data_IF_774040682829
#
_entry.id   IF_774040682829
#
_cell.length_a   1.000
_cell.length_b   1.000
_cell.length_c   1.000
_cell.angle_alpha   90.00
_cell.angle_beta   90.00
_cell.angle_gamma   90.00
#
_symmetry.space_group_name_H-M   'P 1'
#
loop_
_entity.id
_entity.type
_entity.pdbx_description
1 polymer ?
#
# COMPACT_ATOMS: atom_id res chain seq x y z
N UNK A 1 -44.83 -30.96 68.90
CA UNK A 1 -43.59 -31.06 68.77
C UNK A 1 -43.03 -30.73 67.36
N UNK A 2 -42.40 -29.61 67.01
CA UNK A 2 -42.12 -29.22 65.13
C UNK A 2 -40.91 -30.44 64.94
N UNK A 3 -41.31 -30.75 63.43
CA UNK A 3 -40.76 -29.71 62.48
C UNK A 3 -41.21 -29.87 60.98
N UNK A 4 -40.73 -28.22 60.07
CA UNK A 4 -41.16 -28.20 58.84
C UNK A 4 -39.94 -29.01 57.80
N UNK A 5 -40.74 -29.33 56.53
CA UNK A 5 -39.34 -29.03 55.35
C UNK A 5 -40.09 -28.44 54.15
N UNK A 6 -39.97 -27.77 53.76
CA UNK A 6 -38.36 -27.21 53.38
C UNK A 6 -39.35 -27.97 51.49
N UNK A 7 -39.71 -26.84 50.64
CA UNK A 7 -39.43 -27.07 49.35
C UNK A 7 -38.73 -28.26 48.58
N UNK A 8 -39.87 -28.57 47.22
CA UNK A 8 -38.96 -28.82 46.17
C UNK A 8 -39.83 -27.80 44.81
N UNK A 9 -38.90 -26.76 44.43
CA UNK A 9 -39.06 -26.06 43.20
C UNK A 9 -37.67 -26.74 42.54
N UNK A 10 -38.05 -27.27 41.83
CA UNK A 10 -37.01 -28.02 40.63
C UNK A 10 -37.81 -27.41 38.97
N UNK A 11 -37.41 -26.57 38.66
CA UNK A 11 -36.78 -25.60 37.27
C UNK A 11 -36.98 -26.96 36.05
N UNK A 12 -37.78 -26.73 35.12
CA UNK A 12 -37.39 -27.06 33.88
C UNK A 12 -36.30 -25.70 33.50
N UNK A 13 -35.35 -26.45 33.52
CA UNK A 13 -34.18 -25.53 32.42
C UNK A 13 -33.83 -26.07 31.39
N UNK A 14 -34.76 -24.96 29.80
CA UNK A 14 -34.24 -24.89 29.13
C UNK A 14 -32.72 -25.23 28.41
N UNK A 15 -33.07 -26.86 28.15
CA UNK A 15 -31.61 -26.84 26.97
C UNK A 15 -32.11 -26.08 25.49
N UNK A 16 -31.59 -25.16 25.19
CA UNK A 16 -31.31 -24.73 23.95
C UNK A 16 -29.70 -24.36 24.39
N UNK A 17 -29.29 -25.67 23.67
CA UNK A 17 -27.77 -25.60 22.86
C UNK A 17 -27.56 -24.58 22.28
N UNK A 18 -26.45 -23.34 22.32
CA UNK A 18 -26.10 -22.91 21.87
C UNK A 18 -24.83 -23.60 21.20
N UNK A 19 -25.31 -23.41 19.58
CA UNK A 19 -24.35 -24.04 18.87
C UNK A 19 -22.63 -23.70 19.19
N UNK A 20 -21.84 -24.90 19.81
CA UNK A 20 -20.58 -24.12 20.24
C UNK A 20 -20.07 -24.01 18.55
N UNK A 21 -19.84 -22.98 18.18
CA UNK A 21 -18.48 -22.70 17.47
C UNK A 21 -17.48 -23.96 17.30
N UNK A 22 -17.26 -24.20 16.46
CA UNK A 22 -15.95 -25.11 16.22
C UNK A 22 -14.61 -24.72 16.56
N UNK A 23 -14.19 -25.23 17.33
CA UNK A 23 -12.68 -24.91 17.37
C UNK A 23 -11.90 -24.80 16.21
N UNK A 24 -11.72 -23.92 15.35
CA UNK A 24 -10.77 -24.20 13.96
C UNK A 24 -9.07 -24.01 14.23
N UNK A 25 -8.69 -24.37 13.62
CA UNK A 25 -7.26 -24.72 13.34
C UNK A 25 -6.37 -23.23 12.98
N UNK A 26 -7.10 -22.68 12.19
CA UNK A 26 -7.08 -21.62 11.38
C UNK A 26 -7.49 -20.57 11.96
N UNK A 27 -6.95 -19.36 12.57
CA UNK A 27 -7.19 -18.29 13.40
C UNK A 27 -6.05 -16.89 13.01
N UNK A 28 -6.41 -16.31 11.78
CA UNK A 28 -5.45 -15.78 11.00
C UNK A 28 -4.97 -14.62 12.24
N UNK A 29 -3.93 -14.15 12.25
CA UNK A 29 -3.55 -12.64 13.29
C UNK A 29 -2.10 -12.00 12.65
N UNK A 30 -2.18 -10.70 13.84
CA UNK A 30 -0.85 -10.46 13.22
C UNK A 30 0.13 -11.44 14.11
N UNK A 31 1.56 -11.56 13.09
CA UNK A 31 2.71 -12.28 14.03
C UNK A 31 3.91 -10.83 13.69
N UNK A 32 4.31 -10.18 15.37
CA UNK A 32 5.02 -9.34 15.70
C UNK A 32 6.00 -9.58 14.98
N UNK A 33 6.73 -10.72 14.86
CA UNK A 33 8.11 -11.41 14.45
C UNK A 33 8.31 -10.79 13.14
N UNK A 34 6.91 -10.81 12.14
CA UNK A 34 6.90 -10.82 10.28
C UNK A 34 6.94 -9.36 10.10
N UNK A 35 7.06 -8.03 11.14
CA UNK A 35 6.93 -6.51 11.30
C UNK A 35 7.85 -5.84 11.92
N UNK A 36 8.21 -5.03 11.02
CA UNK A 36 9.52 -3.78 10.72
C UNK A 36 8.75 -2.57 10.97
N UNK A 37 8.50 -1.71 11.97
CA UNK A 37 8.09 -0.23 12.57
C UNK A 37 9.06 0.70 11.92
N UNK A 38 8.46 1.50 10.90
CA UNK A 38 9.29 2.53 10.29
C UNK A 38 8.78 4.09 10.99
N UNK A 39 9.16 5.05 10.88
CA UNK A 39 8.89 6.40 10.92
C UNK A 39 8.96 7.13 9.08
N UNK A 40 8.34 8.10 8.51
CA UNK A 40 8.66 8.47 6.81
C UNK A 40 9.47 9.76 7.41
N UNK A 41 9.78 10.00 8.45
CA UNK A 41 10.20 11.09 8.89
C UNK A 41 11.63 11.15 9.82
N UNK A 42 11.72 10.35 10.31
CA UNK A 42 13.33 9.92 11.25
C UNK A 42 13.38 8.36 11.26
N UNK A 43 14.47 8.53 11.33
CA UNK A 43 15.54 7.08 11.37
C UNK A 43 15.55 6.56 12.44
N UNK A 44 14.33 6.71 13.45
CA UNK A 44 14.46 6.30 15.21
C UNK A 44 13.39 5.13 14.71
N UNK A 45 14.17 4.04 14.76
CA UNK A 45 12.95 2.50 15.81
C UNK A 45 11.92 3.27 16.26
N UNK A 46 10.74 3.29 15.98
CA UNK A 46 9.53 2.93 17.19
C UNK A 46 9.45 1.93 18.08
N UNK A 47 8.43 2.12 19.31
CA UNK A 47 7.88 1.16 19.89
C UNK A 47 6.93 0.84 20.17
N UNK A 48 5.82 2.05 18.90
CA UNK A 48 4.58 1.67 18.71
C UNK A 48 4.39 0.45 18.48
N UNK A 49 2.97 -0.61 18.84
CA UNK A 49 2.51 -1.49 18.68
C UNK A 49 2.00 -1.71 17.37
N UNK A 50 2.89 -3.29 16.81
CA UNK A 50 2.77 -3.40 15.41
C UNK A 50 0.97 -3.54 15.21
N UNK A 51 0.80 -4.25 16.25
CA UNK A 51 -0.73 -4.34 15.95
C UNK A 51 -1.79 -3.17 16.05
N UNK A 52 -1.41 -2.35 16.53
CA UNK A 52 -2.30 -1.14 16.37
C UNK A 52 -2.49 -0.11 15.07
N UNK A 53 -1.06 -0.64 14.43
CA UNK A 53 -1.20 0.27 13.08
C UNK A 53 -1.51 -0.28 11.68
N UNK A 54 -1.27 -1.86 11.90
CA UNK A 54 -1.81 -2.92 11.40
C UNK A 54 -3.41 -3.05 11.07
N UNK A 55 -3.85 -2.94 12.28
CA UNK A 55 -5.55 -2.42 12.55
C UNK A 55 -6.27 -1.19 12.07
N UNK A 56 -5.58 -0.38 11.86
CA UNK A 56 -5.94 1.23 11.53
C UNK A 56 -6.61 0.90 10.02
N UNK A 57 -8.15 1.46 9.61
CA UNK A 57 -8.58 1.09 8.58
C UNK A 57 -9.12 -0.22 8.02
N UNK A 58 -9.06 -0.96 9.24
CA UNK A 58 -10.07 -2.69 9.19
C UNK A 58 -11.41 -2.42 9.41
N UNK A 59 -12.09 -1.43 10.01
CA UNK A 59 -12.60 -1.11 10.85
C UNK A 59 -13.96 -0.25 9.82
N UNK A 60 -14.35 0.48 10.49
CA UNK A 60 -16.03 1.48 9.82
C UNK A 60 -14.92 2.65 9.01
N UNK A 61 -15.49 2.33 7.69
CA UNK A 61 -14.25 3.79 6.56
C UNK A 61 -15.25 4.66 6.69
N UNK A 62 -14.17 6.10 6.24
CA UNK A 62 -15.23 7.16 6.28
C UNK A 62 -14.33 7.94 4.54
N UNK A 63 -15.50 8.42 4.50
CA UNK A 63 -15.21 9.41 2.99
C UNK A 63 -14.34 10.27 2.72
N UNK A 64 -14.73 11.05 3.97
CA UNK A 64 -14.79 12.36 4.54
C UNK A 64 -13.75 12.69 5.43
N UNK A 65 -13.09 14.03 5.60
CA UNK A 65 -11.78 14.15 6.72
C UNK A 65 -12.99 15.77 6.58
N UNK A 66 -13.56 16.20 8.04
CA UNK A 66 -13.93 17.42 8.47
C UNK A 66 -13.07 18.25 8.95
N UNK A 67 -13.43 19.38 8.95
CA UNK A 67 -12.67 20.69 9.85
C UNK A 67 -11.13 21.14 9.26
N UNK A 68 -10.25 21.98 9.54
CA UNK A 68 -9.05 22.73 9.11
C UNK A 68 -8.14 21.02 9.20
N UNK A 69 -7.23 21.24 8.27
CA UNK A 69 -6.39 19.48 8.22
C UNK A 69 -4.97 19.70 9.21
N UNK A 70 -4.60 19.23 10.18
CA UNK A 70 -3.09 19.01 10.46
C UNK A 70 -2.70 17.62 10.06
N UNK A 71 -1.81 17.55 9.30
CA UNK A 71 -1.42 16.44 8.98
C UNK A 71 -0.09 15.74 10.38
N UNK A 72 -0.01 15.01 10.70
CA UNK A 72 0.70 14.69 11.86
C UNK A 72 1.90 13.57 11.54
N UNK A 73 2.34 12.42 11.74
CA UNK A 73 3.39 11.99 11.96
C UNK A 73 3.10 10.71 10.69
N UNK A 74 3.65 10.03 10.11
CA UNK A 74 3.66 8.81 9.16
C UNK A 74 4.24 7.58 9.80
N UNK A 75 3.24 6.56 10.20
CA UNK A 75 4.07 5.22 10.60
C UNK A 75 4.21 4.44 9.81
N UNK A 76 5.24 3.26 9.26
CA UNK A 76 5.05 2.82 8.17
C UNK A 76 5.78 0.97 9.13
N UNK A 77 4.84 0.14 8.62
CA UNK A 77 4.97 -1.20 8.80
C UNK A 77 5.26 -1.91 7.92
N UNK A 78 6.14 -2.87 7.66
CA UNK A 78 6.51 -3.73 6.58
C UNK A 78 7.02 -4.61 6.87
N UNK A 79 6.87 -5.53 6.02
CA UNK A 79 7.06 -6.84 6.49
C UNK A 79 8.40 -7.79 5.07
N UNK A 80 9.75 -7.42 5.37
CA UNK A 80 10.23 -8.32 4.14
C UNK A 80 9.86 -9.40 3.25
N UNK A 81 10.45 -9.65 2.63
CA UNK A 81 10.98 -10.82 1.74
C UNK A 81 10.45 -12.21 2.75
N UNK A 82 10.48 -12.89 3.41
CA UNK A 82 10.44 -14.25 3.76
C UNK A 82 11.34 -15.29 2.55
N UNK A 83 11.36 -14.86 1.76
CA UNK A 83 11.86 -15.72 0.59
C UNK A 83 12.31 -15.12 -0.99
N UNK A 84 13.49 -15.45 -1.38
CA UNK A 84 14.28 -14.82 -2.29
C UNK A 84 13.15 -14.36 -3.82
N UNK A 85 11.61 -15.06 -3.65
CA UNK A 85 11.03 -14.68 -4.38
C UNK A 85 10.27 -13.19 -4.67
N UNK A 86 10.12 -13.02 -3.58
CA UNK A 86 9.91 -11.37 -2.99
C UNK A 86 8.13 -11.02 -3.06
N UNK A 87 7.55 -12.19 -3.06
CA UNK A 87 6.43 -12.52 -3.22
C UNK A 87 5.27 -11.92 -2.10
N UNK A 88 5.57 -11.85 -1.10
CA UNK A 88 5.37 -11.92 0.28
C UNK A 88 5.81 -10.87 0.77
N UNK A 89 6.35 -9.63 0.36
CA UNK A 89 6.84 -8.65 0.73
C UNK A 89 5.20 -7.62 0.96
N UNK A 90 5.14 -6.81 2.19
CA UNK A 90 4.00 -6.02 2.41
C UNK A 90 4.62 -5.13 3.06
N UNK A 91 3.84 -4.00 3.02
CA UNK A 91 3.62 -2.95 3.89
C UNK A 91 2.89 -2.12 3.85
N UNK A 92 2.57 -1.46 4.87
CA UNK A 92 1.27 -0.65 5.19
C UNK A 92 1.51 0.84 5.62
N UNK A 93 1.46 1.66 5.85
CA UNK A 93 1.40 3.34 5.88
C UNK A 93 0.30 3.78 7.02
N UNK A 94 0.11 4.45 8.01
CA UNK A 94 -0.43 5.26 8.40
C UNK A 94 -0.28 6.15 8.73
N UNK A 95 -0.93 7.44 8.08
CA UNK A 95 -0.70 8.81 8.27
C UNK A 95 -1.55 9.14 9.10
N UNK A 96 -1.43 9.81 10.37
CA UNK A 96 -2.52 10.65 11.42
C UNK A 96 -2.85 11.84 10.79
N UNK A 97 -3.91 12.26 11.41
CA UNK A 97 -4.35 13.69 10.63
C UNK A 97 -5.59 13.95 11.82
N UNK A 98 -5.64 15.24 12.24
CA UNK A 98 -6.83 16.07 12.97
C UNK A 98 -7.32 17.17 11.76
N UNK A 99 -8.58 17.22 12.41
CA UNK A 99 -9.37 18.24 12.04
C UNK A 99 -10.87 18.22 13.04
N UNK A 100 -11.88 18.23 12.59
CA UNK A 100 -13.11 18.32 13.57
C UNK A 100 -12.80 17.21 14.29
N UNK A 101 -12.24 15.53 13.82
CA UNK A 101 -12.21 14.26 14.54
C UNK A 101 -10.54 14.49 14.05
N UNK A 102 -10.06 12.95 15.36
CA UNK A 102 -9.29 12.44 14.80
C UNK A 102 -9.16 11.41 13.62
N UNK A 103 -8.34 11.27 12.65
CA UNK A 103 -8.33 10.14 11.76
C UNK A 103 -7.16 9.15 11.63
N UNK A 104 -7.16 8.34 11.09
CA UNK A 104 -6.51 7.88 10.75
C UNK A 104 -6.32 7.25 8.98
N UNK A 105 -5.04 7.80 7.97
CA UNK A 105 -5.12 7.61 6.73
C UNK A 105 -4.28 6.49 6.28
N UNK A 106 -4.68 5.77 5.64
CA UNK A 106 -4.29 4.27 5.39
C UNK A 106 -3.63 3.94 3.85
N UNK A 107 -2.55 3.76 3.61
CA UNK A 107 -2.14 2.94 2.49
C UNK A 107 -1.43 1.79 2.78
N UNK A 108 -2.01 0.50 1.56
CA UNK A 108 -1.45 -0.96 1.70
C UNK A 108 -0.73 -1.18 0.31
N UNK A 109 0.41 -2.26 0.20
CA UNK A 109 0.29 -2.61 -1.05
C UNK A 109 -1.26 -3.61 -1.65
N UNK A 110 -2.20 -3.81 -0.76
CA UNK A 110 -3.60 -4.48 -1.60
C UNK A 110 -4.31 -2.98 -1.88
N UNK A 111 -4.75 -2.10 -1.48
CA UNK A 111 -5.22 -0.92 -1.94
C UNK A 111 -4.12 0.28 -2.94
N UNK A 112 -5.14 0.37 -4.42
CA UNK A 112 -4.30 1.03 -4.96
C UNK A 112 -4.90 2.91 -4.83
N UNK A 113 -5.87 2.80 -3.47
CA UNK A 113 -6.14 3.99 -2.82
C UNK A 113 -6.48 4.12 -1.66
N UNK A 114 -6.36 5.38 -0.73
CA UNK A 114 -6.16 5.60 0.56
C UNK A 114 -7.77 5.54 1.16
N UNK A 115 -7.65 4.87 2.56
CA UNK A 115 -8.98 4.76 2.85
C UNK A 115 -8.29 5.44 4.17
N UNK A 116 -9.51 5.86 4.92
CA UNK A 116 -9.79 6.57 6.29
C UNK A 116 -10.99 5.87 7.28
N UNK A 117 -10.32 5.98 8.59
CA UNK A 117 -10.94 6.12 9.58
C UNK A 117 -10.85 7.32 10.42
N UNK A 118 -12.02 7.04 11.28
CA UNK A 118 -12.26 7.76 12.48
C UNK A 118 -11.71 7.22 13.79
N UNK A 119 -10.36 7.78 14.74
CA UNK A 119 -9.76 6.76 15.56
C UNK A 119 -9.80 7.77 16.99
N UNK A 120 -9.82 6.93 18.06
CA UNK A 120 -10.49 7.46 19.35
C UNK A 120 -9.25 8.54 20.21
N UNK A 121 -7.68 7.93 19.43
CA UNK A 121 -6.53 8.79 19.70
C UNK A 121 -5.65 8.58 19.33
N UNK A 122 -4.56 9.38 18.66
CA UNK A 122 -3.62 8.97 17.49
C UNK A 122 -2.75 8.31 18.74
N UNK A 123 -1.36 7.42 18.44
CA UNK A 123 -0.30 6.97 19.54
C UNK A 123 0.08 7.70 19.72
N UNK A 124 1.16 7.64 20.79
CA UNK A 124 1.93 8.81 21.78
C UNK A 124 3.03 9.07 20.93
N UNK A 125 3.80 8.63 19.75
CA UNK A 125 4.64 8.66 19.28
C UNK A 125 4.47 9.84 18.46
N UNK A 126 3.31 9.75 17.78
CA UNK A 126 3.04 10.75 16.68
C UNK A 126 2.56 12.16 17.53
N UNK A 127 3.99 12.83 17.37
CA UNK A 127 4.20 14.11 17.72
C UNK A 127 4.41 15.27 16.40
N UNK A 128 5.25 15.21 15.66
CA UNK A 128 5.07 16.51 14.20
C UNK A 128 3.59 16.58 13.74
N UNK A 129 3.80 17.94 13.59
CA UNK A 129 2.15 18.22 13.26
C UNK A 129 2.45 19.39 12.33
N UNK A 130 2.12 19.43 11.00
CA UNK A 130 1.98 20.53 9.79
C UNK A 130 0.43 20.77 9.19
N UNK A 131 0.05 21.68 9.48
CA UNK A 131 -1.27 22.48 9.04
C UNK A 131 -1.20 21.97 7.53
N UNK A 132 -2.17 21.37 6.39
CA UNK A 132 -2.39 21.23 4.92
C UNK A 132 -3.85 22.11 4.91
N UNK A 133 -3.60 22.71 3.58
CA UNK A 133 -4.65 22.94 2.58
C UNK A 133 -4.83 21.65 1.68
N UNK A 134 -6.84 21.84 1.49
CA UNK A 134 -7.66 20.71 1.02
C UNK A 134 -6.89 21.02 -0.66
N UNK A 135 -6.66 22.47 -1.22
CA UNK A 135 -6.52 22.74 -2.60
C UNK A 135 -4.92 23.02 -2.82
N UNK A 136 -4.59 23.10 -3.86
CA UNK A 136 -3.26 23.57 -3.75
C UNK A 136 -3.73 24.85 -4.14
N UNK A 137 -2.62 25.89 -3.35
CA UNK A 137 -2.18 27.73 -3.44
C UNK A 137 -0.98 27.93 -4.52
N UNK A 138 -1.55 28.70 -5.23
CA UNK A 138 -0.62 29.56 -6.64
C UNK A 138 0.17 30.21 -6.00
N UNK A 139 1.80 29.57 -5.98
CA UNK A 139 2.60 30.65 -5.05
C UNK A 139 3.62 31.34 -6.04
N UNK A 140 3.63 32.56 -5.22
CA UNK A 140 4.58 33.48 -6.14
C UNK A 140 6.32 32.99 -6.84
N UNK A 141 6.54 33.25 -7.65
CA UNK A 141 8.22 32.72 -7.99
C UNK A 141 8.81 34.08 -8.09
N UNK A 142 9.99 33.08 -7.24
CA UNK A 142 11.48 34.83 -6.79
C UNK A 142 12.17 34.54 -8.16
N UNK A 143 13.03 35.74 -7.90
CA UNK A 143 14.30 35.57 -9.06
C UNK A 143 14.98 34.20 -8.79
N UNK A 144 15.31 33.90 -7.66
CA UNK A 144 15.91 32.85 -6.46
C UNK A 144 15.62 31.39 -7.44
N UNK A 145 14.26 31.16 -7.66
CA UNK A 145 13.67 29.98 -8.06
C UNK A 145 14.23 29.61 -9.54
N UNK A 146 14.40 30.85 -10.09
CA UNK A 146 14.34 30.60 -11.57
C UNK A 146 15.76 30.44 -11.57
N UNK A 147 17.21 30.74 -11.04
CA UNK A 147 18.21 30.59 -11.36
C UNK A 147 18.32 29.42 -10.21
N UNK A 148 17.93 28.61 -9.52
CA UNK A 148 17.80 27.39 -8.84
C UNK A 148 17.92 26.29 -10.10
N UNK A 149 16.86 26.25 -10.76
CA UNK A 149 16.71 25.26 -12.09
C UNK A 149 17.86 25.43 -13.02
N UNK A 150 18.59 26.60 -13.34
CA UNK A 150 19.63 26.63 -13.82
C UNK A 150 20.99 26.26 -13.74
N UNK A 151 21.13 26.29 -12.23
CA UNK A 151 23.01 25.57 -11.34
C UNK A 151 22.35 24.08 -11.55
N UNK A 152 20.89 23.48 -12.12
CA UNK A 152 20.83 22.13 -11.00
C UNK A 152 21.96 21.26 -12.43
N UNK A 153 22.39 19.98 -11.35
CA UNK A 153 23.46 19.14 -11.95
C UNK A 153 22.53 17.72 -13.12
N UNK A 154 21.10 17.94 -13.11
CA UNK A 154 20.28 17.24 -13.34
C UNK A 154 20.67 17.65 -15.23
N UNK A 155 20.84 18.94 -15.16
CA UNK A 155 20.56 19.82 -16.77
C UNK A 155 21.84 19.36 -17.49
N UNK A 156 23.18 19.13 -16.40
CA UNK A 156 24.49 18.66 -16.92
C UNK A 156 24.66 16.76 -17.12
N UNK A 157 23.96 16.36 -16.34
CA UNK A 157 24.07 14.48 -16.10
C UNK A 157 22.99 14.05 -17.15
N UNK A 158 22.16 14.87 -17.30
CA UNK A 158 20.69 14.39 -18.02
C UNK A 158 21.52 13.53 -19.33
N UNK A 159 20.96 12.40 -20.29
CA UNK A 159 20.96 11.57 -20.91
C UNK A 159 21.35 12.77 -22.50
N UNK A 160 20.25 13.48 -22.38
CA UNK A 160 20.48 14.52 -23.22
C UNK A 160 20.68 16.01 -22.79
N UNK A 161 21.15 16.80 -23.50
CA UNK A 161 21.25 18.61 -23.46
C UNK A 161 19.44 18.92 -23.20
N UNK A 162 19.29 19.30 -22.39
CA UNK A 162 18.15 19.81 -21.52
C UNK A 162 18.29 21.08 -21.42
N UNK A 163 17.46 22.07 -22.67
CA UNK A 163 17.52 23.61 -22.28
C UNK A 163 16.74 24.38 -21.48
N UNK A 164 16.47 24.58 -20.41
CA UNK A 164 15.15 25.22 -19.69
C UNK A 164 14.62 26.75 -20.19
N UNK A 165 13.52 27.52 -20.19
CA UNK A 165 12.84 27.99 -20.20
C UNK A 165 12.74 28.67 -19.08
N UNK A 166 13.80 29.45 -19.15
CA UNK A 166 13.73 30.98 -17.26
C UNK A 166 12.00 30.79 -17.06
N UNK A 167 11.38 31.92 -18.32
CA UNK A 167 10.52 32.22 -17.61
C UNK A 167 9.41 31.81 -17.31
N UNK A 168 9.46 30.34 -17.82
CA UNK A 168 8.65 29.42 -17.44
C UNK A 168 8.63 28.75 -16.17
N UNK A 169 8.84 29.07 -15.28
CA UNK A 169 8.75 28.64 -13.69
C UNK A 169 7.31 29.13 -12.83
N UNK A 170 6.59 27.59 -12.54
CA UNK A 170 5.24 27.86 -11.87
C UNK A 170 5.42 26.90 -10.48
N UNK A 171 4.92 27.88 -9.57
CA UNK A 171 4.83 27.33 -7.87
C UNK A 171 3.95 26.96 -7.40
N UNK A 172 3.38 25.82 -6.66
CA UNK A 172 1.94 25.81 -5.83
C UNK A 172 2.33 24.83 -4.62
N UNK A 173 1.46 25.58 -3.56
CA UNK A 173 2.06 24.50 -2.23
C UNK A 173 1.39 23.27 -2.29
N UNK A 174 1.80 22.49 -1.18
CA UNK A 174 1.05 21.02 -1.49
C UNK A 174 -0.20 21.00 -1.26
N UNK A 175 -0.91 20.56 -1.13
CA UNK A 175 -2.64 19.86 -1.13
C UNK A 175 -2.36 18.93 -0.56
N UNK A 176 -3.61 18.45 0.54
CA UNK A 176 -3.52 17.12 1.66
C UNK A 176 -3.99 15.99 0.28
N UNK A 177 -4.41 15.76 -0.22
CA UNK A 177 -4.43 14.72 -1.01
C UNK A 177 -5.52 15.07 -2.46
N UNK A 178 -4.61 13.91 -3.89
CA UNK A 178 -5.00 14.45 -5.45
C UNK A 178 -4.04 14.21 -6.02
N UNK A 179 -4.04 15.21 -6.89
CA UNK A 179 -3.27 14.72 -7.97
C UNK A 179 -3.11 16.60 -8.88
N UNK A 180 -1.72 16.43 -9.25
CA UNK A 180 -2.11 17.88 -10.82
C UNK A 180 -1.52 17.15 -12.03
N UNK A 181 -2.99 16.96 -12.82
CA UNK A 181 -2.53 16.67 -14.46
C UNK A 181 -2.16 17.73 -15.18
N UNK A 182 -1.13 17.75 -15.99
CA UNK A 182 -0.90 18.90 -17.45
C UNK A 182 -1.59 18.41 -18.41
N UNK A 183 -2.31 19.32 -19.26
CA UNK A 183 -2.78 18.82 -20.84
C UNK A 183 -1.92 19.66 -21.59
N UNK A 184 -1.89 18.92 -23.53
CA UNK A 184 -1.86 20.02 -24.10
C UNK A 184 -2.97 20.07 -25.03
N UNK A 185 -3.58 20.79 -25.59
CA UNK A 185 -4.97 21.28 -26.17
C UNK A 185 -5.51 20.15 -25.82
N UNK A 186 -6.11 20.16 -24.01
CA UNK A 186 -6.83 19.07 -23.83
C UNK A 186 -6.73 17.53 -23.63
N UNK A 187 -4.98 16.98 -24.09
CA UNK A 187 -4.76 15.85 -24.04
C UNK A 187 -3.93 15.91 -22.78
N UNK A 188 -4.42 14.94 -21.76
CA UNK A 188 -3.26 14.63 -20.61
C UNK A 188 -2.33 13.74 -21.11
N UNK A 189 -1.06 13.70 -20.18
CA UNK A 189 -0.57 12.58 -20.47
C UNK A 189 -0.75 11.06 -19.35
N UNK A 190 -0.49 9.98 -20.25
CA UNK A 190 -0.53 8.60 -19.64
C UNK A 190 -0.80 8.53 -18.11
N UNK A 191 0.21 9.64 -17.32
CA UNK A 191 0.26 9.67 -15.79
C UNK A 191 0.03 11.17 -14.93
N UNK A 192 -0.65 11.34 -14.37
CA UNK A 192 -0.63 12.53 -13.40
C UNK A 192 1.19 13.28 -13.30
N UNK A 193 1.19 14.52 -12.95
CA UNK A 193 2.14 14.89 -13.09
C UNK A 193 2.72 14.81 -12.13
N UNK A 194 2.04 15.21 -10.48
CA UNK A 194 2.03 15.01 -9.32
C UNK A 194 0.89 14.57 -8.78
N UNK A 195 1.53 13.88 -7.49
CA UNK A 195 0.45 12.96 -6.68
C UNK A 195 0.47 13.60 -5.27
N UNK A 196 -0.21 14.22 -4.85
CA UNK A 196 0.01 14.56 -3.35
C UNK A 196 -1.12 13.61 -2.20
N UNK A 197 0.11 13.17 -1.39
CA UNK A 197 -0.32 12.40 -0.68
C UNK A 197 -0.08 12.83 0.92
N UNK A 198 -1.11 12.39 1.84
CA UNK A 198 -1.09 13.22 3.44
C UNK A 198 0.53 12.64 3.83
N UNK A 199 0.89 11.44 3.82
CA UNK A 199 2.20 10.78 4.03
C UNK A 199 3.36 11.97 3.27
N UNK A 200 3.55 13.01 2.55
CA UNK A 200 4.29 13.65 1.88
C UNK A 200 3.94 15.66 1.82
N UNK A 201 3.32 15.38 2.87
CA UNK A 201 2.93 16.91 3.39
C UNK A 201 4.44 17.42 3.81
N UNK A 202 5.04 16.73 4.30
CA UNK A 202 6.62 17.27 4.87
C UNK A 202 7.30 17.64 3.73
N UNK A 203 7.48 17.23 2.51
CA UNK A 203 8.05 17.48 1.44
C UNK A 203 7.99 19.48 1.13
N UNK A 204 7.11 19.88 1.26
CA UNK A 204 7.20 21.49 0.65
C UNK A 204 6.88 21.91 -0.20
N UNK A 205 6.45 23.00 -0.65
CA UNK A 205 6.01 23.58 -2.40
C UNK A 205 6.71 22.87 -2.86
N UNK A 206 6.00 22.97 -4.19
CA UNK A 206 6.75 22.36 -5.69
C UNK A 206 6.45 23.59 -6.45
N UNK A 207 7.82 23.28 -7.18
CA UNK A 207 8.06 24.23 -8.45
C UNK A 207 7.74 23.27 -9.82
N UNK A 208 7.36 23.69 -11.00
CA UNK A 208 8.24 23.10 -11.95
C UNK A 208 8.45 24.06 -13.26
N UNK A 209 9.28 24.08 -13.95
CA UNK A 209 10.07 24.48 -14.99
C UNK A 209 9.93 24.08 -16.33
N UNK A 210 9.55 23.97 -17.58
CA UNK A 210 9.96 23.54 -18.50
C UNK A 210 11.26 23.64 -19.09
N UNK A 211 11.66 22.50 -20.09
CA UNK A 211 12.81 22.45 -20.73
C UNK A 211 12.61 21.81 -21.89
N UNK A 212 13.60 21.84 -22.95
CA UNK A 212 13.31 21.17 -24.61
C UNK A 212 14.50 20.16 -24.81
N UNK A 213 14.38 19.30 -25.57
CA UNK A 213 15.43 18.68 -25.77
C UNK A 213 15.95 18.85 -27.50
N UNK A 214 16.86 19.41 -27.91
CA UNK A 214 16.85 19.74 -29.27
C UNK A 214 16.82 18.23 -30.39
N UNK A 215 18.02 17.11 -29.76
CA UNK A 215 18.08 15.95 -30.43
C UNK A 215 16.67 15.14 -30.13
N UNK A 216 15.95 15.30 -29.47
CA UNK A 216 14.21 14.46 -29.19
C UNK A 216 13.70 15.53 -29.57
N UNK A 217 13.22 16.89 -30.10
CA UNK A 217 12.06 17.72 -30.13
C UNK A 217 11.15 17.75 -29.08
N UNK A 218 11.39 17.27 -28.01
CA UNK A 218 10.42 16.86 -26.55
C UNK A 218 10.37 18.17 -25.88
N UNK A 219 9.54 18.89 -25.61
CA UNK A 219 8.78 18.65 -24.30
C UNK A 219 9.51 18.04 -22.82
N UNK A 220 10.09 18.53 -21.84
CA UNK A 220 10.49 17.79 -20.48
C UNK A 220 10.24 18.90 -19.43
N UNK A 221 9.84 18.75 -18.36
CA UNK A 221 8.73 18.70 -16.95
C UNK A 221 9.97 18.53 -16.82
N UNK A 222 10.56 19.74 -15.36
CA UNK A 222 11.52 19.55 -14.58
C UNK A 222 10.62 19.97 -13.39
N UNK A 223 10.64 19.25 -11.94
CA UNK A 223 9.98 19.22 -10.70
C UNK A 223 11.12 19.48 -9.93
N UNK A 224 11.08 20.53 -9.40
CA UNK A 224 11.82 20.82 -7.92
C UNK A 224 10.74 20.65 -6.27
N UNK A 225 11.28 19.73 -5.63
CA UNK A 225 10.31 19.67 -4.17
C UNK A 225 11.58 20.36 -3.35
N UNK A 226 10.53 20.59 -1.93
CA UNK A 226 10.88 21.65 -0.78
C UNK A 226 11.94 21.01 -0.71
N UNK A 227 12.39 19.97 -0.54
CA UNK A 227 14.23 19.28 0.38
C UNK A 227 15.37 19.50 -1.42
N UNK A 228 14.89 20.42 -2.06
CA UNK A 228 15.89 20.72 -3.27
C UNK A 228 15.96 19.43 -4.08
N UNK A 229 15.38 18.37 -4.10
CA UNK A 229 15.51 17.22 -4.85
C UNK A 229 14.84 17.87 -6.39
N UNK A 230 15.26 17.72 -8.00
CA UNK A 230 15.29 17.59 -8.85
C UNK A 230 15.00 16.93 -10.16
N UNK A 231 13.35 16.51 -10.21
CA UNK A 231 13.35 15.25 -11.51
C UNK A 231 13.12 16.20 -12.52
N UNK A 232 13.24 15.14 -13.84
CA UNK A 232 12.75 15.65 -15.20
C UNK A 232 12.23 14.34 -15.91
N UNK A 233 10.73 14.64 -16.16
CA UNK A 233 10.19 13.76 -17.54
C UNK A 233 10.01 14.28 -18.38
N UNK A 234 9.98 13.49 -19.88
CA UNK A 234 9.36 13.74 -20.74
C UNK A 234 8.00 14.09 -20.72
N UNK A 235 7.27 14.82 -21.87
CA UNK A 235 6.28 15.28 -21.53
C UNK A 235 5.35 14.50 -22.96
N UNK A 236 5.24 13.59 -22.63
CA UNK A 236 4.67 12.62 -24.10
C UNK A 236 3.70 12.41 -23.84
N UNK A 237 2.60 13.08 -24.86
CA UNK A 237 1.16 12.93 -25.38
C UNK A 237 1.28 11.96 -26.06
N UNK A 238 0.99 10.58 -25.96
CA UNK A 238 0.45 9.45 -27.19
C UNK A 238 -0.70 10.22 -26.97
N UNK A 239 -1.60 10.33 -28.83
CA UNK A 239 -2.83 10.81 -28.53
C UNK A 239 -3.55 9.32 -29.14
N UNK A 240 -2.89 7.63 -29.71
CA UNK A 240 -2.63 7.17 -30.00
C UNK A 240 -1.54 5.91 -29.15
N UNK A 241 -1.91 4.71 -28.85
CA UNK A 241 -0.46 4.36 -28.66
C UNK A 241 -0.22 3.76 -29.53
N UNK A 242 -0.68 4.03 -30.67
CA UNK A 242 0.17 3.23 -31.94
C UNK A 242 0.80 4.04 -32.51
N UNK A 243 1.17 5.50 -32.82
CA UNK A 243 1.38 6.56 -33.10
C UNK A 243 2.79 7.21 -32.44
N UNK A 244 3.55 7.69 -33.02
CA UNK A 244 4.59 8.45 -32.54
C UNK A 244 3.84 9.69 -32.24
N UNK A 245 4.86 10.01 -30.60
CA UNK A 245 4.56 11.17 -29.65
C UNK A 245 4.68 12.36 -30.20
N UNK A 246 4.38 13.73 -30.14
CA UNK A 246 4.19 14.40 -30.91
C UNK A 246 5.45 15.40 -30.93
N UNK A 247 6.29 15.69 -32.21
CA UNK A 247 7.53 16.27 -31.86
C UNK A 247 7.17 18.00 -31.78
N UNK A 248 8.17 18.65 -31.13
CA UNK A 248 7.97 20.02 -30.88
C UNK A 248 9.75 20.82 -31.26
N UNK A 249 9.34 21.43 -32.68
CA UNK A 249 10.60 21.59 -33.18
C UNK A 249 10.22 23.22 -32.84
N UNK A 250 11.86 23.40 -32.20
CA UNK A 250 12.17 25.22 -32.13
C UNK A 250 11.01 24.65 -30.96
N UNK A 251 10.49 25.26 -30.18
CA UNK A 251 10.10 25.00 -28.81
C UNK A 251 9.97 26.30 -28.20
N UNK A 252 9.49 27.39 -28.21
CA UNK A 252 9.29 28.48 -27.43
C UNK A 252 8.16 28.44 -26.07
N UNK A 253 8.26 28.54 -25.05
CA UNK A 253 7.05 28.63 -24.13
C UNK A 253 7.06 30.11 -23.67
N UNK A 254 5.76 30.45 -23.17
CA UNK A 254 5.28 31.67 -23.28
C UNK A 254 4.59 31.47 -21.74
N UNK A 255 4.56 32.07 -20.60
CA UNK A 255 3.86 31.63 -19.10
C UNK A 255 2.42 32.94 -19.22
N UNK A 256 1.60 32.47 -19.63
CA UNK A 256 -0.02 32.70 -19.54
C UNK A 256 -0.34 33.28 -17.99
N UNK A 257 -1.04 34.12 -18.04
CA UNK A 257 -1.72 35.25 -16.98
C UNK A 257 -2.44 33.93 -15.80
N UNK A 258 -2.15 33.85 -14.85
CA UNK A 258 -3.28 32.78 -13.69
C UNK A 258 -3.94 34.09 -12.85
N UNK A 259 -4.71 34.23 -12.71
CA UNK A 259 -5.80 35.04 -11.94
C UNK A 259 -5.96 34.09 -10.39
N UNK A 260 -5.78 33.05 -10.58
CA UNK A 260 -6.52 32.01 -9.28
C UNK A 260 -5.30 32.11 -8.67
N UNK A 261 -5.70 32.40 -7.05
CA UNK A 261 -4.83 32.11 -6.12
C UNK A 261 -4.78 30.72 -5.25
N UNK A 262 -5.84 29.88 -5.72
CA UNK A 262 -5.91 28.80 -5.31
C UNK A 262 -6.45 27.79 -6.97
N UNK A 263 -6.41 26.76 -7.23
CA UNK A 263 -6.46 25.90 -7.94
C UNK A 263 -7.59 24.92 -7.53
N UNK A 264 -8.92 25.70 -8.04
CA UNK A 264 -10.02 24.57 -7.60
C UNK A 264 -10.28 22.96 -8.54
N UNK A 265 -10.73 22.03 -7.45
CA UNK A 265 -10.74 21.02 -7.98
C UNK A 265 -11.63 20.71 -9.22
N UNK A 266 -11.28 19.77 -10.53
CA UNK A 266 -11.74 20.07 -11.69
C UNK A 266 -11.87 20.94 -12.77
N UNK A 267 -11.09 22.07 -11.95
CA UNK A 267 -11.04 23.36 -13.14
C UNK A 267 -9.55 23.21 -14.00
N UNK A 268 -10.00 23.24 -15.16
CA UNK A 268 -8.49 23.08 -16.09
C UNK A 268 -8.24 24.86 -16.02
N UNK A 269 -6.73 25.13 -16.07
CA UNK A 269 -6.29 26.23 -16.14
C UNK A 269 -5.36 26.63 -16.71
N UNK A 270 -5.17 27.74 -17.87
CA UNK A 270 -3.92 27.70 -19.20
C UNK A 270 -3.20 28.36 -18.40
N UNK A 271 -1.70 27.70 -17.89
CA UNK A 271 -1.13 28.34 -17.63
C UNK A 271 0.28 28.33 -18.56
N UNK A 272 0.23 27.98 -19.43
CA UNK A 272 1.50 28.07 -20.75
C UNK A 272 0.90 27.98 -21.88
N UNK A 273 1.40 28.66 -23.43
CA UNK A 273 1.30 28.26 -24.72
C UNK A 273 2.66 28.07 -24.89
N UNK A 274 2.61 26.83 -25.67
CA UNK A 274 3.47 26.14 -26.38
C UNK A 274 3.69 26.71 -28.08
N UNK A 275 4.97 27.50 -28.34
CA UNK A 275 4.67 27.73 -30.16
C UNK A 275 6.19 27.07 -30.35
N UNK A 276 5.44 26.19 -31.81
CA UNK A 276 6.69 25.06 -32.02
C UNK A 276 6.34 25.14 -33.44
N UNK A 277 7.18 24.29 -34.22
CA UNK A 277 7.28 23.70 -35.98
C UNK A 277 6.51 22.51 -36.11
N UNK A 278 5.39 22.46 -36.50
CA UNK A 278 5.30 21.21 -37.13
C UNK A 278 5.04 21.27 -38.48
N UNK A 279 5.92 20.21 -39.22
CA UNK A 279 6.54 19.63 -40.63
C UNK A 279 6.64 21.62 -41.35
N UNK A 280 7.50 22.12 -40.46
CA UNK A 280 7.69 23.42 -41.18
C UNK A 280 6.73 24.61 -40.83
N UNK A 281 5.64 24.48 -39.94
CA UNK A 281 4.44 25.23 -40.06
C UNK A 281 4.74 25.53 -38.56
N UNK A 282 4.23 26.62 -38.60
CA UNK A 282 4.18 27.21 -36.79
C UNK A 282 2.94 26.71 -36.54
N UNK A 283 2.87 26.49 -35.19
CA UNK A 283 1.80 26.00 -34.78
C UNK A 283 1.64 26.71 -33.06
N UNK A 284 0.65 26.35 -32.74
CA UNK A 284 0.41 26.73 -31.02
C UNK A 284 -0.35 26.09 -30.09
N UNK A 285 -0.13 25.65 -29.35
CA UNK A 285 -0.93 24.79 -28.43
C UNK A 285 -1.09 25.40 -26.83
N UNK A 286 -2.24 25.11 -26.32
CA UNK A 286 -2.49 25.21 -24.78
C UNK A 286 -1.52 24.34 -24.10
N UNK A 287 -1.26 24.55 -23.16
CA UNK A 287 -0.97 23.59 -21.88
C UNK A 287 -1.65 24.38 -20.47
N UNK A 288 -2.53 23.45 -20.14
CA UNK A 288 -3.26 23.67 -19.26
C UNK A 288 -2.98 22.94 -17.91
N UNK A 289 -3.28 22.97 -16.37
CA UNK A 289 -3.20 22.07 -15.78
C UNK A 289 -4.09 22.14 -14.46
N UNK A 290 -5.05 21.17 -14.17
CA UNK A 290 -6.02 20.63 -13.39
C UNK A 290 -5.64 20.13 -12.44
N UNK A 291 -5.72 20.87 -10.99
CA UNK A 291 -5.83 19.69 -9.98
C UNK A 291 -7.27 19.05 -9.46
N UNK A 292 -6.91 17.30 -9.40
CA UNK A 292 -8.04 16.59 -9.02
C UNK A 292 -8.16 15.92 -7.70
N UNK A 293 -8.96 16.20 -7.07
CA UNK A 293 -9.09 16.07 -5.47
C UNK A 293 -9.05 14.62 -5.32
N UNK A 294 -8.62 14.00 -4.26
CA UNK A 294 -8.06 12.36 -4.37
C UNK A 294 -9.59 12.43 -3.61
N UNK A 295 -10.13 10.86 -3.71
CA UNK A 295 -11.71 10.49 -3.01
C UNK A 295 -10.82 9.38 -1.92
N UNK A 296 -11.14 8.87 -0.87
CA UNK A 296 -10.47 8.05 0.01
C UNK A 296 -11.69 6.63 -0.39
N UNK A 297 -11.64 5.48 -0.21
CA UNK A 297 -11.97 3.96 -0.59
C UNK A 297 -13.38 3.75 0.54
N UNK A 298 -14.22 3.35 -0.53
CA UNK A 298 -15.70 3.17 0.32
C UNK A 298 -15.46 1.47 1.02
N UNK A 299 -15.88 0.75 1.82
CA UNK A 299 -16.53 -0.14 2.13
C UNK A 299 -16.56 -1.01 0.99
N UNK A 300 -17.39 -0.77 -0.04
CA UNK A 300 -17.78 -1.72 -0.93
C UNK A 300 -16.50 -1.41 -1.99
N UNK A 301 -15.86 -0.95 -1.84
CA UNK A 301 -14.13 -0.62 -2.58
C UNK A 301 -13.64 -1.54 -2.49
N UNK A 302 -13.71 -1.92 -1.06
CA UNK A 302 -12.87 -3.31 -0.16
C UNK A 302 -13.62 -4.26 -0.34
N UNK A 303 -14.52 -4.41 -0.31
CA UNK A 303 -15.28 -5.85 -0.16
C UNK A 303 -14.98 -6.07 -1.50
N UNK A 304 -15.20 -5.46 -2.51
CA UNK A 304 -15.53 -6.01 -3.78
C UNK A 304 -14.01 -6.03 -4.36
N UNK A 305 -12.60 -5.89 -3.28
CA UNK A 305 -11.29 -6.31 -3.88
C UNK A 305 -11.01 -7.59 -3.75
N UNK A 306 -11.62 -7.78 -2.20
CA UNK A 306 -11.56 -8.93 -1.62
C UNK A 306 -11.95 -9.93 -2.64
N UNK A 307 -13.34 -9.56 -2.95
CA UNK A 307 -13.73 -10.65 -4.09
C UNK A 307 -13.27 -10.99 -5.08
N UNK A 308 -12.39 -9.63 -6.01
CA UNK A 308 -12.22 -9.65 -7.05
C UNK A 308 -10.44 -9.66 -7.72
N UNK A 309 -10.16 -9.88 -6.02
CA UNK A 309 -8.56 -10.15 -6.28
C UNK A 309 -7.89 -11.30 -7.38
N UNK A 310 -8.99 -12.46 -7.97
CA UNK A 310 -8.63 -13.00 -8.79
C UNK A 310 -8.30 -12.71 -10.01
N UNK A 311 -9.17 -11.62 -10.62
CA UNK A 311 -9.56 -11.47 -11.94
C UNK A 311 -8.52 -10.41 -12.58
N UNK A 312 -7.66 -9.04 -12.27
CA UNK A 312 -7.28 -8.30 -13.44
C UNK A 312 -5.46 -7.92 -13.19
N UNK A 313 -5.15 -7.73 -11.75
CA UNK A 313 -3.97 -7.52 -11.29
C UNK A 313 -3.25 -8.73 -10.18
N UNK A 314 -2.91 -9.98 -10.65
CA UNK A 314 -2.03 -10.90 -9.41
C UNK A 314 -1.11 -9.72 -8.56
N UNK A 315 -2.11 -9.28 -7.71
CA UNK A 315 -1.97 -8.45 -6.22
C UNK A 315 -1.05 -9.35 -5.72
N UNK A 316 0.43 -8.85 -5.65
CA UNK A 316 1.08 -9.39 -5.05
C UNK A 316 0.69 -9.48 -3.51
N UNK A 317 0.02 -10.62 -2.98
CA UNK A 317 0.23 -10.56 -1.51
C UNK A 317 -1.45 -10.42 -0.90
N UNK A 318 -2.39 -10.82 -1.83
CA UNK A 318 -3.73 -10.92 -1.97
C UNK A 318 -4.43 -12.36 -2.11
N UNK A 319 -3.80 -13.25 -2.53
CA UNK A 319 -3.54 -14.56 -2.11
C UNK A 319 -2.57 -15.46 -1.02
N UNK A 320 -3.07 -16.68 -0.33
CA UNK A 320 -2.55 -16.86 0.92
C UNK A 320 -1.41 -17.65 0.66
N UNK A 321 -0.25 -16.92 1.19
CA UNK A 321 1.18 -18.04 1.13
C UNK A 321 1.17 -18.65 1.88
N UNK A 322 1.54 -20.37 1.32
CA UNK A 322 1.67 -21.31 2.52
C UNK A 322 3.08 -22.17 2.27
N UNK A 323 3.87 -21.85 4.00
CA UNK A 323 5.29 -21.90 3.63
C UNK A 323 5.69 -23.25 4.54
N UNK A 324 6.49 -24.37 4.27
CA UNK A 324 7.17 -25.33 5.21
C UNK A 324 8.77 -24.98 5.68
N UNK A 325 9.37 -24.63 6.49
CA UNK A 325 10.90 -23.94 6.82
C UNK A 325 11.43 -25.24 8.09
N UNK A 326 12.47 -24.51 7.76
CA UNK A 326 13.62 -25.05 8.76
C UNK A 326 14.13 -24.62 9.57
N UNK A 327 13.55 -23.40 9.67
CA UNK A 327 13.92 -22.28 11.17
C UNK A 327 12.80 -21.31 10.68
N UNK A 328 12.69 -20.35 11.83
CA UNK A 328 11.70 -19.18 11.82
C UNK A 328 12.21 -18.17 10.88
N UNK A 329 11.06 -17.87 10.50
CA UNK A 329 11.43 -16.39 9.53
C UNK A 329 11.73 -15.60 10.16
N UNK A 330 12.88 -14.61 9.82
CA UNK A 330 13.07 -13.46 10.28
C UNK A 330 13.55 -12.54 10.32
N UNK A 331 13.77 -11.08 10.05
CA UNK A 331 13.69 -9.39 9.49
C UNK A 331 15.53 -9.54 8.73
N UNK A 332 16.39 -10.43 9.49
CA UNK A 332 17.91 -10.09 8.83
C UNK A 332 17.97 -11.49 8.12
N UNK A 333 17.30 -12.09 7.88
CA UNK A 333 17.73 -13.41 6.47
C UNK A 333 17.07 -14.33 6.25
N UNK A 334 16.67 -14.04 4.62
CA UNK A 334 15.90 -14.71 3.42
C UNK A 334 15.59 -16.36 3.56
N UNK A 335 15.13 -16.92 3.76
CA UNK A 335 14.87 -18.31 3.47
C UNK A 335 15.26 -18.78 2.02
N UNK A 336 16.01 -19.32 1.52
CA UNK A 336 16.10 -20.06 0.03
C UNK A 336 15.84 -21.62 0.45
N UNK A 337 15.28 -21.88 -0.80
CA UNK A 337 15.67 -23.67 -0.85
C UNK A 337 17.20 -23.98 -0.90
N UNK A 338 17.27 -25.40 0.08
CA UNK A 338 16.36 -26.37 0.99
C UNK A 338 15.97 -26.27 1.90
N UNK A 339 15.92 -24.39 2.58
CA UNK A 339 15.43 -24.63 3.90
C UNK A 339 14.31 -23.88 3.70
N UNK A 340 13.52 -23.44 2.74
CA UNK A 340 12.14 -23.31 3.04
C UNK A 340 11.63 -24.10 1.41
N UNK A 341 10.26 -24.28 1.85
CA UNK A 341 9.45 -24.71 0.69
C UNK A 341 7.83 -23.85 0.44
N UNK A 342 7.51 -23.14 -0.40
CA UNK A 342 6.72 -22.31 -0.59
C UNK A 342 5.77 -23.67 -1.72
N UNK A 343 4.23 -23.57 -0.78
CA UNK A 343 3.00 -24.58 -1.52
C UNK A 343 3.25 -24.40 -3.07
N UNK A 344 3.09 -25.23 -3.44
CA UNK A 344 3.06 -25.28 -4.94
C UNK A 344 1.81 -25.73 -5.67
N UNK A 345 0.98 -25.22 -5.95
CA UNK A 345 -0.34 -26.21 -6.60
C UNK A 345 -1.64 -24.90 -7.66
N UNK A 346 -2.25 -25.21 -8.06
CA UNK A 346 -3.38 -24.51 -8.80
C UNK A 346 -4.21 -23.52 -7.88
N UNK A 347 -4.06 -24.12 -6.49
CA UNK A 347 -5.57 -24.01 -5.63
C UNK A 347 -4.99 -23.45 -4.47
N UNK A 348 -5.05 -22.58 -3.72
CA UNK A 348 -4.21 -22.35 -2.40
C UNK A 348 -5.41 -22.99 -1.46
N UNK A 349 -6.87 -22.58 -2.18
CA UNK A 349 -8.07 -22.71 -0.83
C UNK A 349 -8.46 -24.60 -0.52
N UNK A 350 -7.88 -25.49 -1.45
CA UNK A 350 -8.02 -26.94 -1.11
C UNK A 350 -6.75 -26.51 0.32
N UNK A 351 -5.64 -26.64 0.16
CA UNK A 351 -4.73 -26.58 1.38
C UNK A 351 -5.35 -25.58 2.50
N UNK A 352 -5.54 -24.63 2.29
CA UNK A 352 -6.20 -23.63 3.36
C UNK A 352 -7.34 -24.19 3.90
N UNK A 353 -8.77 -24.78 3.21
CA UNK A 353 -9.85 -25.85 3.93
C UNK A 353 -9.30 -27.16 4.31
N UNK A 354 -8.48 -27.69 3.76
CA UNK A 354 -7.62 -28.79 4.71
C UNK A 354 -6.90 -28.44 5.92
N UNK A 355 -6.41 -27.46 6.45
CA UNK A 355 -5.99 -26.90 7.50
C UNK A 355 -6.74 -26.27 8.52
N UNK A 356 -8.20 -25.59 8.02
CA UNK A 356 -9.44 -25.23 8.82
C UNK A 356 -10.16 -26.88 9.17
N UNK A 357 -10.43 -27.63 8.53
CA UNK A 357 -11.00 -28.64 8.54
C UNK A 357 -10.83 -30.00 9.84
N UNK A 358 -9.32 -29.04 10.31
CA UNK A 358 -8.70 -30.28 10.98
C UNK A 358 -8.85 -30.29 12.69
N UNK A 359 -8.97 -31.63 13.24
CA UNK A 359 -9.57 -31.65 14.24
C UNK A 359 -8.64 -31.61 15.93
N UNK A 360 -9.15 -30.76 17.08
CA UNK A 360 -8.89 -30.66 17.24
C UNK A 360 -7.64 -32.05 18.22
N UNK A 361 -7.05 -32.37 19.00
CA UNK A 361 -6.13 -33.82 19.45
C UNK A 361 -5.08 -33.51 20.51
N UNK A 362 -5.07 -34.24 21.63
CA UNK A 362 -4.31 -34.30 22.68
C UNK A 362 -2.89 -35.13 22.27
N UNK A 363 -2.76 -35.87 20.82
CA UNK A 363 -1.60 -36.18 20.57
C UNK A 363 -0.93 -35.72 19.15
N UNK A 364 0.47 -35.87 19.51
CA UNK A 364 0.98 -35.18 18.24
C UNK A 364 1.83 -36.15 17.26
N UNK A 365 3.15 -36.04 16.54
CA UNK A 365 3.87 -37.29 16.03
C UNK A 365 4.88 -37.05 15.82
N UNK A 366 6.33 -37.51 15.31
CA UNK A 366 7.56 -37.00 15.39
C UNK A 366 7.74 -35.94 14.44
N UNK A 367 8.69 -34.71 14.66
CA UNK A 367 8.95 -33.66 14.08
C UNK A 367 9.84 -34.11 12.64
N UNK A 368 9.53 -33.62 11.48
CA UNK A 368 9.81 -33.89 10.10
C UNK A 368 11.62 -32.99 10.29
N UNK A 369 11.49 -33.13 8.58
CA UNK A 369 13.26 -32.23 8.37
C UNK A 369 12.25 -30.61 8.20
N UNK A 370 11.33 -29.88 8.08
CA UNK A 370 10.08 -29.59 7.82
C UNK A 370 9.90 -28.78 9.24
N UNK A 371 9.90 -28.48 10.14
CA UNK A 371 8.96 -28.17 11.40
C UNK A 371 7.96 -27.29 11.68
N UNK A 372 8.25 -26.16 10.71
CA UNK A 372 7.09 -25.04 11.04
C UNK A 372 6.38 -24.82 9.61
N UNK A 373 5.05 -24.64 9.83
CA UNK A 373 4.41 -24.03 8.69
C UNK A 373 3.75 -22.67 9.17
N UNK A 374 4.10 -21.90 8.12
CA UNK A 374 3.74 -20.53 7.81
C UNK A 374 2.53 -19.98 7.08
N UNK A 375 1.50 -19.54 7.22
CA UNK A 375 0.22 -19.11 6.77
C UNK A 375 0.33 -17.62 6.45
N UNK A 376 0.31 -16.97 5.31
CA UNK A 376 0.38 -15.78 5.36
C UNK A 376 -0.63 -15.10 4.59
N UNK A 377 -1.91 -14.29 4.63
CA UNK A 377 -2.49 -13.63 4.04
C UNK A 377 -2.88 -12.21 3.89
N UNK A 378 -2.73 -11.60 3.66
CA UNK A 378 -2.25 -9.94 2.87
C UNK A 378 -1.17 -9.52 4.63
N UNK A 379 -2.38 -9.07 5.31
CA UNK A 379 -1.34 -8.44 6.56
C UNK A 379 -1.46 -9.41 7.39
N UNK A 380 -2.18 -10.47 7.45
CA UNK A 380 -2.05 -11.25 8.78
C UNK A 380 -1.23 -12.93 8.53
N UNK A 381 -1.13 -13.71 9.29
CA UNK A 381 -0.56 -14.86 9.28
C UNK A 381 -0.81 -15.68 10.31
N UNK A 382 -0.56 -17.12 10.35
CA UNK A 382 -0.54 -17.89 11.62
C UNK A 382 0.81 -18.64 11.44
N UNK A 383 1.45 -19.33 12.74
CA UNK A 383 2.48 -20.03 12.52
C UNK A 383 2.12 -21.48 13.17
N UNK A 384 2.49 -22.56 12.79
CA UNK A 384 2.33 -24.21 13.14
C UNK A 384 3.30 -24.61 13.73
N UNK A 385 4.17 -25.54 14.89
CA UNK A 385 5.19 -26.47 14.46
C UNK A 385 4.07 -28.12 14.01
N UNK A 386 4.71 -28.26 13.00
CA UNK A 386 4.37 -30.10 12.21
C UNK A 386 5.48 -30.72 12.98
N UNK A 387 4.47 -32.12 12.67
CA UNK A 387 4.70 -33.36 12.94
C UNK A 387 4.18 -34.34 12.43
N UNK A 388 4.38 -35.49 12.11
CA UNK A 388 3.89 -37.02 11.23
C UNK A 388 3.83 -37.60 12.12
N UNK A 389 2.72 -38.79 11.77
CA UNK A 389 3.16 -40.14 11.92
C UNK A 389 2.85 -41.26 11.34
N UNK A 390 3.65 -42.07 10.82
CA UNK A 390 3.16 -42.89 9.91
C UNK A 390 2.20 -44.21 10.45
N UNK A 391 1.35 -44.51 10.14
CA UNK A 391 0.34 -45.62 9.93
C UNK A 391 0.19 -46.85 8.90
N UNK A 392 0.79 -48.00 8.76
CA UNK A 392 1.05 -48.40 8.11
C UNK A 392 1.52 -47.91 6.69
N UNK A 393 0.21 -47.35 5.92
CA UNK A 393 -0.14 -47.29 4.44
C UNK A 393 0.01 -45.94 4.51
N UNK A 394 -0.62 -45.13 5.25
CA UNK A 394 -0.64 -43.60 5.43
C UNK A 394 0.34 -42.77 6.23
N UNK A 395 0.33 -41.59 6.40
CA UNK A 395 1.00 -40.79 6.89
C UNK A 395 0.51 -39.54 7.63
N UNK A 396 -0.28 -39.90 9.10
CA UNK A 396 -0.73 -38.80 9.23
C UNK A 396 -0.05 -37.38 9.67
N UNK A 397 -0.51 -36.10 9.31
CA UNK A 397 -0.01 -34.72 9.75
C UNK A 397 -0.49 -34.03 10.97
N UNK A 398 0.12 -34.01 11.63
CA UNK A 398 -0.49 -32.61 12.84
C UNK A 398 -0.16 -31.46 12.99
N UNK A 399 -0.47 -30.47 13.36
CA UNK A 399 -0.13 -29.15 13.20
C UNK A 399 -0.17 -28.68 14.68
N UNK A 400 0.37 -27.59 15.46
CA UNK A 400 0.51 -27.48 16.51
C UNK A 400 0.31 -25.54 16.50
N UNK A 401 -0.56 -24.67 17.06
CA UNK A 401 -0.56 -23.19 17.03
C UNK A 401 0.41 -23.04 17.66
N UNK A 402 1.39 -22.58 17.88
CA UNK A 402 2.27 -21.95 18.45
C UNK A 402 1.99 -20.58 19.46
N UNK A 403 1.12 -20.38 19.65
CA UNK A 403 0.44 -19.51 20.28
C UNK A 403 -0.71 -19.90 21.58
N UNK A 404 -1.47 -20.71 21.25
CA UNK A 404 -2.40 -21.26 22.30
C UNK A 404 -1.94 -22.59 22.61
N UNK A 405 -0.82 -23.51 21.75
CA UNK A 405 0.06 -25.16 21.72
C UNK A 405 -1.38 -25.91 22.00
N UNK A 406 -2.74 -25.77 20.81
CA UNK A 406 -3.17 -26.75 20.66
C UNK A 406 -2.82 -27.13 19.15
N UNK A 407 -3.06 -28.61 19.77
CA UNK A 407 -2.34 -29.77 18.69
C UNK A 407 -4.07 -29.95 17.66
N UNK A 408 -3.78 -30.06 16.45
CA UNK A 408 -4.93 -30.10 15.64
C UNK A 408 -4.28 -31.37 14.74
N UNK A 409 -5.05 -32.13 14.01
CA UNK A 409 -4.84 -33.04 13.39
C UNK A 409 -5.97 -33.18 11.98
N UNK A 410 -4.94 -33.42 10.66
CA UNK A 410 -5.42 -33.30 9.32
C UNK A 410 -6.46 -34.23 9.16
N UNK A 411 -7.09 -33.86 8.74
CA UNK A 411 -8.01 -35.65 8.14
C UNK A 411 -6.89 -36.09 7.37
N UNK A 412 -8.08 -37.37 6.79
CA UNK A 412 -7.30 -38.10 5.93
C UNK A 412 -6.65 -37.76 4.64
N UNK A 413 -8.03 -36.97 4.24
CA UNK A 413 -7.66 -36.32 2.54
C UNK A 413 -7.18 -35.05 3.14
N UNK A 414 -7.22 -34.66 3.66
CA UNK A 414 -6.26 -32.97 4.13
C UNK A 414 -4.98 -33.34 4.46
N UNK A 415 -4.52 -34.49 4.83
CA UNK A 415 -2.85 -35.14 4.83
C UNK A 415 -2.34 -35.61 3.75
N UNK A 416 -3.35 -35.99 2.40
CA UNK A 416 -2.79 -35.98 1.30
C UNK A 416 -2.48 -34.54 0.24
N UNK A 417 -3.83 -34.16 0.88
CA UNK A 417 -3.74 -32.89 0.04
C UNK A 417 -2.47 -31.61 0.69
N UNK A 418 -1.90 -31.98 1.95
CA UNK A 418 -1.18 -31.04 2.53
C UNK A 418 0.64 -31.88 1.79
N UNK A 419 0.46 -33.21 1.47
CA UNK A 419 1.65 -33.77 0.62
C UNK A 419 1.78 -33.58 -0.79
N UNK A 420 0.81 -33.23 -1.57
CA UNK A 420 0.90 -32.88 -2.69
C UNK A 420 0.93 -31.46 -3.07
N UNK A 421 0.85 -30.60 -1.91
CA UNK A 421 1.44 -29.38 -2.19
C UNK A 421 3.15 -29.21 -1.48
N UNK A 422 3.38 -30.60 -0.81
CA UNK A 422 4.51 -30.60 -0.26
C UNK A 422 5.31 -32.39 -0.21
N UNK A 423 5.44 -32.23 -1.46
CA UNK A 423 6.04 -33.41 -1.71
C UNK A 423 7.29 -33.91 -1.32
N UNK A 424 8.45 -33.45 -1.14
CA UNK A 424 9.43 -32.77 -0.72
C UNK A 424 9.43 -33.18 1.16
N UNK A 425 8.09 -33.14 1.67
CA UNK A 425 8.10 -33.49 3.30
C UNK A 425 7.82 -34.87 3.77
N UNK A 426 6.75 -35.64 2.80
CA UNK A 426 6.38 -36.68 2.47
C UNK A 426 7.45 -37.89 2.98
N UNK A 427 9.25 -37.49 2.92
CA UNK A 427 9.92 -38.76 2.88
C UNK A 427 10.73 -38.88 4.37
#
# INVERSE_FOLDING_TARGET
MKPKMIAIVTSLLILSGCGSERDSALKLDYIDEHWIVGHYTTDKKSMTDVGTVLEACTGELTTELEGELTVYDTIVVSRPPFTNAGDDFMYKAVTYVEGDQLYAVCRDMVSPYLQAEVVPSFPEQVVTAQPVDRSPVVLPVSASDKETFLEADLLQDHPFKLEPFRDAVFSYSQAFYGEIEIAIDGWPPLFPLHMFEPASTGIGDIQMMFASSESESLPYILMRYGDGHISSQPLEVTFDATESAPRFESLEVERLPLDADVLIPDVSYPIFAFHYKKEGKSETSEVTLTYREGTFSTEEDRDLRQQFADEQLANRGAEPYVYVHKKPFNFDETLAYPDVLKAAGTDMDELIEAIELAEPVKRGGETGAYPLLTIVDGLKGQQFAISFKQRSKKRDVYITDLLSEQTYKLTSEGAETFFSYFPQVRK
#
